data_IF_948354176258
#
_entry.id   IF_948354176258
#
_cell.length_a   1.000
_cell.length_b   1.000
_cell.length_c   1.000
_cell.angle_alpha   90.00
_cell.angle_beta   90.00
_cell.angle_gamma   90.00
#
_symmetry.space_group_name_H-M   'P 1'
#
loop_
_entity.id
_entity.type
_entity.pdbx_description
1 polymer ?
#
# COMPACT_ATOMS: atom_id res chain seq x y z
N UNK A 1 8.02 34.14 4.26
CA UNK A 1 8.28 33.35 4.89
C UNK A 1 8.12 31.91 3.83
N UNK A 2 9.89 31.70 4.12
CA UNK A 2 9.93 30.31 3.28
C UNK A 2 9.11 28.98 3.49
N UNK A 3 8.78 28.49 2.82
CA UNK A 3 7.98 27.20 2.51
C UNK A 3 8.70 26.07 3.28
N UNK A 4 7.66 25.77 4.80
CA UNK A 4 7.99 24.68 5.41
C UNK A 4 8.22 23.22 4.74
N UNK A 5 8.72 22.46 5.02
CA UNK A 5 8.86 20.91 4.53
C UNK A 5 7.50 20.21 5.57
N UNK A 6 7.16 20.67 6.32
CA UNK A 6 6.25 20.10 7.22
C UNK A 6 4.91 20.10 7.02
N UNK A 7 4.69 21.40 6.14
CA UNK A 7 3.67 21.12 5.31
C UNK A 7 3.35 20.39 4.25
N UNK A 8 4.36 20.11 3.56
CA UNK A 8 4.32 18.99 2.62
C UNK A 8 3.81 17.48 2.78
N UNK A 9 4.71 17.09 4.58
CA UNK A 9 4.13 16.31 5.63
C UNK A 9 2.71 16.20 5.97
N UNK A 10 1.78 17.63 6.50
CA UNK A 10 0.65 17.36 6.30
C UNK A 10 -0.23 17.00 5.94
N UNK A 11 0.36 17.86 4.35
CA UNK A 11 -0.29 17.21 3.33
C UNK A 11 -0.42 15.81 2.76
N UNK A 12 0.71 15.42 2.61
CA UNK A 12 1.07 14.08 2.33
C UNK A 12 -0.08 13.11 3.46
N UNK A 13 -0.04 13.01 4.77
CA UNK A 13 -0.85 12.67 5.83
C UNK A 13 -2.32 12.65 4.92
N UNK A 14 -2.59 14.13 5.06
CA UNK A 14 -4.08 14.17 4.55
C UNK A 14 -4.48 13.49 3.08
N UNK A 15 -3.74 13.41 2.53
CA UNK A 15 -4.03 12.67 1.14
C UNK A 15 -3.98 11.13 1.64
N UNK A 16 -2.73 9.99 1.85
CA UNK A 16 -2.69 8.96 2.50
C UNK A 16 -3.65 8.51 2.59
N UNK A 17 -4.15 9.35 3.83
CA UNK A 17 -5.31 8.61 4.42
C UNK A 17 -6.78 8.72 4.02
N UNK A 18 -6.71 9.85 2.93
CA UNK A 18 -8.15 9.64 2.04
C UNK A 18 -7.76 8.33 1.59
N UNK A 19 -7.09 8.47 0.73
CA UNK A 19 -6.43 7.35 -0.49
C UNK A 19 -6.84 5.67 0.52
N UNK A 20 -6.52 5.70 1.20
CA UNK A 20 -6.39 4.31 2.63
C UNK A 20 -8.00 3.64 2.50
N UNK A 21 -8.94 4.54 2.03
CA UNK A 21 -10.19 4.21 2.24
C UNK A 21 -11.08 2.50 1.20
N UNK A 22 -9.88 2.39 0.20
CA UNK A 22 -9.94 1.34 -0.44
C UNK A 22 -9.79 0.10 0.47
N UNK A 23 -9.25 -0.07 1.74
CA UNK A 23 -9.14 -1.13 2.60
C UNK A 23 -10.94 -1.17 3.15
N UNK A 24 -11.55 -0.46 3.32
CA UNK A 24 -12.95 -0.27 4.04
C UNK A 24 -14.29 -0.64 3.04
N UNK A 25 -13.89 -1.12 1.90
CA UNK A 25 -14.60 -1.59 0.66
C UNK A 25 -15.43 -3.03 1.02
N UNK A 26 -15.35 -3.66 2.34
CA UNK A 26 -15.92 -4.74 2.89
C UNK A 26 -17.07 -4.18 3.45
N UNK A 27 -16.69 -3.01 3.69
CA UNK A 27 -19.00 -2.24 4.39
C UNK A 27 -19.69 -1.54 3.17
N UNK A 28 -19.30 -1.49 1.87
CA UNK A 28 -20.28 -1.24 0.97
C UNK A 28 -20.36 -2.84 0.79
N UNK A 29 -20.04 -3.93 0.79
CA UNK A 29 -20.41 -5.19 0.12
C UNK A 29 -21.58 -5.52 0.28
N UNK A 30 -22.17 -5.73 1.85
CA UNK A 30 -23.37 -6.15 2.46
C UNK A 30 -24.62 -5.34 1.95
N UNK A 31 -24.70 -3.99 1.71
CA UNK A 31 -25.80 -3.08 1.49
C UNK A 31 -25.70 -3.36 0.20
N UNK A 32 -25.05 -3.56 -1.26
CA UNK A 32 -25.27 -3.57 -2.42
C UNK A 32 -25.87 -5.16 -2.56
N UNK A 33 -24.93 -5.66 -2.00
CA UNK A 33 -25.40 -7.07 -2.27
C UNK A 33 -27.09 -7.42 -1.72
N UNK A 34 -27.45 -6.99 -1.07
CA UNK A 34 -28.98 -6.67 -0.21
C UNK A 34 -29.98 -5.98 -1.50
N UNK A 35 -29.53 -4.54 -1.69
CA UNK A 35 -30.41 -4.05 -2.80
C UNK A 35 -30.04 -4.30 -4.55
N UNK A 36 -29.21 -5.54 -4.49
CA UNK A 36 -29.46 -5.81 -5.85
C UNK A 36 -29.17 -7.24 -6.45
N UNK A 37 -29.11 -8.16 -5.41
CA UNK A 37 -28.76 -9.51 -5.22
C UNK A 37 -27.83 -10.04 -5.80
N UNK A 38 -26.15 -9.36 -5.83
CA UNK A 38 -25.46 -9.71 -6.81
C UNK A 38 -24.83 -10.78 -5.63
N UNK A 39 -24.01 -11.77 -6.16
CA UNK A 39 -22.87 -12.74 -5.77
C UNK A 39 -21.63 -11.60 -5.03
N UNK A 40 -21.52 -12.02 -3.67
CA UNK A 40 -20.08 -11.64 -3.06
C UNK A 40 -18.97 -11.53 -4.03
N UNK A 41 -18.87 -12.83 -4.92
CA UNK A 41 -17.76 -13.14 -5.64
C UNK A 41 -17.43 -11.94 -7.09
N UNK A 42 -18.68 -11.33 -7.41
CA UNK A 42 -19.05 -10.40 -8.49
C UNK A 42 -18.91 -9.41 -7.38
N UNK A 43 -19.44 -8.84 -6.83
CA UNK A 43 -19.50 -7.30 -6.00
C UNK A 43 -17.69 -6.87 -5.51
N UNK A 44 -17.25 -8.06 -4.93
CA UNK A 44 -16.04 -8.13 -4.94
C UNK A 44 -14.59 -7.62 -5.90
N UNK A 45 -15.23 -8.42 -7.01
CA UNK A 45 -14.18 -7.83 -8.02
C UNK A 45 -14.50 -5.87 -8.73
N UNK A 46 -14.76 -5.34 -8.00
CA UNK A 46 -15.18 -3.74 -8.12
C UNK A 46 -13.73 -3.71 -7.42
N UNK A 47 -13.69 -4.04 -6.15
CA UNK A 47 -12.50 -3.63 -5.47
C UNK A 47 -11.00 -4.53 -6.37
N UNK A 48 -10.93 -5.25 -6.77
CA UNK A 48 -9.81 -5.91 -7.34
C UNK A 48 -9.40 -5.52 -8.49
N UNK A 49 -10.20 -4.59 -9.51
CA UNK A 49 -10.38 -3.32 -10.67
C UNK A 49 -9.66 -2.90 -9.81
N UNK A 50 -10.10 -2.08 -8.69
CA UNK A 50 -8.99 -0.88 -7.98
C UNK A 50 -8.14 -0.80 -7.76
N UNK A 51 -7.33 -1.87 -7.32
CA UNK A 51 -6.14 -2.18 -6.77
C UNK A 51 -5.64 -2.76 -7.97
N UNK A 52 -5.54 -2.99 -9.75
CA UNK A 52 -5.09 -3.13 -10.95
C UNK A 52 -4.52 -1.65 -11.47
N UNK A 53 -6.27 -0.79 -11.06
CA UNK A 53 -6.30 0.47 -11.74
C UNK A 53 -5.11 1.60 -11.34
N UNK A 54 -5.39 0.73 -9.69
CA UNK A 54 -4.20 1.73 -8.80
C UNK A 54 -2.80 1.60 -9.16
N UNK A 55 -2.48 0.32 -9.43
CA UNK A 55 -1.09 0.32 -9.62
C UNK A 55 -0.43 0.38 -11.04
N UNK A 56 -1.84 0.12 -12.24
CA UNK A 56 -1.61 0.58 -13.09
C UNK A 56 -1.18 2.08 -13.69
N UNK A 57 -1.77 2.70 -13.25
CA UNK A 57 -2.15 4.27 -13.65
C UNK A 57 -1.01 5.13 -12.63
N UNK A 58 -0.54 4.42 -10.99
CA UNK A 58 0.84 5.06 -10.69
C UNK A 58 2.04 5.27 -11.96
N UNK A 59 2.17 4.15 -12.84
CA UNK A 59 2.44 4.64 -13.60
C UNK A 59 3.00 5.70 -14.42
N UNK A 60 1.65 6.12 -14.86
CA UNK A 60 1.91 7.58 -15.51
C UNK A 60 1.33 8.92 -14.58
N UNK A 61 1.24 8.51 -13.41
CA UNK A 61 0.93 9.80 -12.46
C UNK A 61 2.66 9.55 -11.65
N UNK A 62 3.20 8.87 -11.50
CA UNK A 62 4.92 9.06 -11.32
C UNK A 62 5.74 9.59 -12.16
N UNK A 63 6.05 9.04 -13.58
CA UNK A 63 6.30 9.89 -14.58
C UNK A 63 5.46 11.76 -14.69
N UNK A 64 4.37 11.83 -14.95
CA UNK A 64 3.36 12.84 -14.81
C UNK A 64 4.17 14.14 -13.71
N UNK A 65 4.34 13.45 -13.06
CA UNK A 65 4.71 14.27 -11.36
C UNK A 65 6.23 14.72 -11.79
N UNK A 66 6.93 13.59 -12.17
CA UNK A 66 8.55 14.10 -12.15
C UNK A 66 8.88 15.69 -13.17
N UNK A 67 7.26 14.89 -14.14
CA UNK A 67 7.94 16.71 -15.31
C UNK A 67 6.62 17.84 -14.92
N UNK A 68 5.45 17.49 -14.29
CA UNK A 68 4.06 18.78 -14.02
C UNK A 68 3.89 19.25 -12.89
N UNK A 69 5.20 18.23 -11.53
CA UNK A 69 5.05 18.54 -10.44
C UNK A 69 4.01 17.66 -10.03
N UNK A 70 4.21 17.52 -8.12
CA UNK A 70 3.58 16.69 -7.45
C UNK A 70 1.76 17.26 -7.00
N UNK A 71 2.01 18.44 -7.16
CA UNK A 71 1.16 19.19 -6.62
C UNK A 71 -0.57 19.13 -7.87
N UNK A 72 -0.29 19.18 -9.30
CA UNK A 72 -0.76 19.09 -10.05
C UNK A 72 -1.49 17.68 -9.94
N UNK A 73 -1.14 16.90 -10.32
CA UNK A 73 -1.01 15.41 -10.20
C UNK A 73 -1.52 14.80 -9.26
N UNK A 74 -1.83 15.28 -7.69
CA UNK A 74 -2.26 14.73 -6.71
C UNK A 74 -3.54 15.53 -6.37
N UNK A 75 -3.78 16.60 -7.48
CA UNK A 75 -4.88 17.26 -7.21
C UNK A 75 -6.01 16.59 -8.15
N UNK A 76 -5.50 15.97 -9.58
CA UNK A 76 -6.28 15.21 -10.57
C UNK A 76 -6.66 13.82 -9.84
N UNK A 77 -6.02 13.27 -8.95
CA UNK A 77 -5.89 12.05 -8.09
C UNK A 77 -7.46 12.25 -6.99
N UNK A 78 -7.25 13.39 -6.49
CA UNK A 78 -8.13 13.83 -5.70
C UNK A 78 -10.09 13.93 -6.46
N UNK A 79 -9.49 14.84 -7.69
CA UNK A 79 -10.93 14.81 -8.36
C UNK A 79 -11.43 13.79 -8.67
N UNK A 80 -10.41 12.45 -9.06
CA UNK A 80 -10.78 11.25 -9.98
C UNK A 80 -10.90 9.96 -8.91
N UNK A 81 -10.30 10.28 -7.74
CA UNK A 81 -11.32 9.75 -6.62
C UNK A 81 -12.77 10.06 -5.68
N UNK A 82 -12.51 11.68 -5.58
CA UNK A 82 -13.69 12.03 -4.90
C UNK A 82 -15.24 11.53 -6.55
N UNK A 83 -14.95 12.28 -7.40
CA UNK A 83 -16.08 11.88 -8.87
C UNK A 83 -15.97 10.09 -9.06
N UNK A 84 -15.15 9.16 -8.86
CA UNK A 84 -15.51 7.64 -8.90
C UNK A 84 -16.38 7.73 -7.63
N UNK A 85 -15.97 8.02 -6.36
CA UNK A 85 -17.13 7.55 -5.18
C UNK A 85 -18.74 8.37 -5.46
N UNK A 86 -18.37 9.53 -5.62
CA UNK A 86 -19.92 10.61 -5.98
C UNK A 86 -20.45 10.15 -7.49
N UNK A 87 -19.85 9.21 -8.36
CA UNK A 87 -20.49 8.56 -9.69
C UNK A 87 -21.24 7.01 -9.32
N UNK A 88 -20.11 6.70 -7.93
CA UNK A 88 -20.93 5.03 -7.54
C UNK A 88 -21.85 5.04 -6.99
N UNK A 89 -22.74 6.24 -6.43
CA UNK A 89 -23.73 6.46 -5.96
C UNK A 89 -24.64 6.43 -6.06
N UNK A 90 -24.64 6.17 -7.79
CA UNK A 90 -25.99 6.39 -9.07
C UNK A 90 -25.51 4.31 -9.32
N UNK A 91 -24.86 3.64 -9.47
CA UNK A 91 -24.84 2.71 -9.45
C UNK A 91 -26.11 2.13 -9.29
N UNK A 92 -26.21 1.00 -10.76
CA UNK A 92 -27.50 0.39 -10.70
C UNK A 92 -26.92 -1.20 -11.28
N UNK A 93 -25.61 -1.43 -12.16
CA UNK A 93 -25.31 -2.80 -12.55
C UNK A 93 -24.07 -2.83 -11.96
N UNK A 94 -23.32 -4.27 -12.09
CA UNK A 94 -22.29 -4.63 -11.96
C UNK A 94 -21.21 -3.52 -12.70
N UNK A 95 -21.56 -3.44 -13.97
CA UNK A 95 -20.76 -2.93 -14.54
C UNK A 95 -20.07 -1.25 -14.28
N UNK A 96 -21.27 -0.29 -13.85
CA UNK A 96 -21.22 0.90 -13.30
C UNK A 96 -20.09 0.93 -12.40
N UNK A 97 -20.60 0.35 -11.26
CA UNK A 97 -19.38 0.08 -10.06
C UNK A 97 -17.83 -0.18 -10.13
N UNK A 98 -17.76 -1.27 -11.52
CA UNK A 98 -16.11 -1.46 -11.77
C UNK A 98 -15.90 -0.21 -12.34
N UNK A 99 -16.58 0.62 -13.02
CA UNK A 99 -16.18 1.62 -14.05
C UNK A 99 -15.76 2.40 -12.87
N UNK A 100 -16.64 3.42 -12.45
CA UNK A 100 -17.11 4.54 -11.28
C UNK A 100 -15.76 3.70 -9.80
N UNK A 101 -16.36 3.06 -8.88
CA UNK A 101 -15.12 2.48 -8.04
C UNK A 101 -14.16 2.00 -8.42
N UNK A 102 -14.27 0.59 -9.69
CA UNK A 102 -13.21 -0.30 -9.84
C UNK A 102 -12.09 1.22 -10.42
N UNK A 103 -12.73 1.49 -11.59
CA UNK A 103 -11.26 2.39 -12.31
C UNK A 103 -11.08 3.83 -12.06
N UNK A 104 -12.49 4.51 -11.76
CA UNK A 104 -12.14 5.93 -11.74
C UNK A 104 -11.67 6.22 -10.53
N UNK A 105 -12.19 5.39 -9.48
CA UNK A 105 -12.04 5.59 -7.69
C UNK A 105 -10.65 5.35 -7.72
N UNK A 106 -10.23 4.49 -8.78
CA UNK A 106 -8.53 3.32 -8.76
C UNK A 106 -7.82 4.28 -8.89
N UNK A 107 -7.96 4.87 -10.30
CA UNK A 107 -6.80 5.41 -11.25
C UNK A 107 -7.19 6.66 -10.16
N UNK A 108 -7.78 7.37 -9.37
CA UNK A 108 -7.43 9.00 -8.06
C UNK A 108 -6.34 8.09 -7.31
N UNK A 109 -6.51 6.82 -6.57
CA UNK A 109 -5.48 6.66 -5.94
C UNK A 109 -4.61 6.17 -6.83
N UNK A 110 -3.95 5.83 -7.48
CA UNK A 110 -2.93 5.98 -8.11
C UNK A 110 -2.28 7.09 -8.88
N UNK A 111 -3.27 8.30 -9.27
CA UNK A 111 -2.20 9.56 -9.16
C UNK A 111 -1.74 10.31 -7.99
N UNK A 112 -2.58 9.98 -7.16
CA UNK A 112 -2.64 10.57 -5.50
C UNK A 112 -1.49 9.82 -4.81
N UNK A 113 -1.43 8.75 -5.09
CA UNK A 113 -0.38 7.80 -3.57
C UNK A 113 0.90 8.14 -4.07
N UNK A 114 1.59 8.50 -5.35
CA UNK A 114 3.50 8.39 -5.69
C UNK A 114 3.41 9.77 -5.06
N UNK A 115 2.67 10.99 -5.23
CA UNK A 115 3.10 12.12 -5.30
C UNK A 115 3.48 12.65 -3.94
N UNK A 116 3.27 12.18 -2.76
CA UNK A 116 3.50 12.79 -1.58
C UNK A 116 4.71 11.73 -1.39
N UNK A 117 5.05 10.93 -1.56
CA UNK A 117 6.05 9.69 -1.62
C UNK A 117 7.56 10.13 -1.84
N UNK A 118 7.37 10.37 -3.31
CA UNK A 118 8.18 11.33 -4.16
C UNK A 118 8.90 12.80 -3.69
N UNK A 119 7.93 13.35 -3.09
CA UNK A 119 8.26 15.16 -2.90
C UNK A 119 8.76 14.58 -0.86
N UNK A 120 8.24 14.08 -0.80
CA UNK A 120 8.97 13.52 0.50
C UNK A 120 10.60 13.41 0.91
N UNK A 121 10.57 12.23 0.09
CA UNK A 121 11.84 11.55 0.09
C UNK A 121 13.05 12.82 -0.34
N UNK A 122 12.48 13.66 -1.39
CA UNK A 122 13.40 14.43 -1.88
C UNK A 122 13.12 15.53 -0.79
N UNK A 123 12.39 16.03 0.18
CA UNK A 123 12.72 16.94 1.35
C UNK A 123 13.65 16.34 2.43
N UNK A 124 13.31 15.37 2.57
CA UNK A 124 14.31 14.44 4.11
C UNK A 124 15.38 13.18 3.52
N UNK A 125 16.18 13.41 2.67
CA UNK A 125 17.40 12.64 1.92
C UNK A 125 17.91 12.12 3.02
N UNK A 126 18.10 12.23 4.10
CA UNK A 126 18.93 11.71 5.17
C UNK A 126 17.78 10.61 6.03
N UNK A 127 16.35 10.66 6.11
CA UNK A 127 15.51 10.29 6.73
C UNK A 127 14.56 9.80 5.74
N UNK A 128 14.54 8.94 4.76
CA UNK A 128 14.07 8.68 3.76
C UNK A 128 13.06 7.40 3.93
N UNK A 129 13.52 6.52 4.62
CA UNK A 129 12.42 5.37 5.57
C UNK A 129 11.72 5.95 6.63
N UNK A 130 12.19 6.29 7.28
CA UNK A 130 11.35 7.14 8.21
C UNK A 130 9.90 8.03 7.62
N UNK A 131 10.51 8.90 6.93
CA UNK A 131 9.03 9.72 5.80
C UNK A 131 8.10 9.24 5.05
N UNK A 132 8.70 7.98 4.21
CA UNK A 132 8.34 7.22 3.16
C UNK A 132 7.26 6.50 4.32
N UNK A 133 7.42 5.90 5.86
CA UNK A 133 6.94 5.18 6.54
C UNK A 133 5.85 6.11 6.86
N UNK A 134 6.08 7.46 7.55
CA UNK A 134 4.85 8.24 8.18
C UNK A 134 4.05 8.46 6.98
N UNK A 135 4.09 9.06 6.06
CA UNK A 135 3.77 9.03 5.20
C UNK A 135 2.69 8.20 4.32
N UNK A 136 3.15 6.62 4.18
CA UNK A 136 2.21 5.63 3.97
C UNK A 136 2.04 4.65 5.03
N UNK A 137 1.78 5.24 6.28
CA UNK A 137 1.25 4.96 7.56
C UNK A 137 -0.01 6.11 7.93
N UNK A 138 -0.15 6.99 6.88
CA UNK A 138 -1.47 7.92 6.78
C UNK A 138 -2.49 6.70 6.17
N UNK A 139 -1.85 6.30 4.90
CA UNK A 139 -2.55 5.31 4.19
C UNK A 139 -3.08 3.80 4.61
N UNK A 140 -2.21 3.28 5.65
CA UNK A 140 -2.77 1.66 6.25
C UNK A 140 -4.08 2.51 6.95
N UNK A 141 -3.79 3.85 7.56
CA UNK A 141 -4.78 4.18 8.96
C UNK A 141 -6.23 4.58 8.17
N UNK A 142 -6.58 4.77 6.79
CA UNK A 142 -7.77 5.19 6.45
C UNK A 142 -8.57 4.44 6.55
N UNK A 143 -8.47 2.84 6.85
CA UNK A 143 -9.69 2.09 7.15
C UNK A 143 -9.93 2.50 8.14
N UNK A 144 -9.37 2.51 9.08
CA UNK A 144 -9.39 2.86 10.50
C UNK A 144 -10.24 4.04 11.24
N UNK A 145 -10.24 5.21 10.20
CA UNK A 145 -11.15 6.16 9.80
C UNK A 145 -12.53 6.14 9.41
N UNK A 146 -12.36 5.94 7.85
CA UNK A 146 -13.43 5.42 6.99
C UNK A 146 -14.13 4.52 6.97
N UNK A 147 -13.72 3.10 7.23
CA UNK A 147 -14.50 2.49 7.88
C UNK A 147 -15.93 2.41 8.88
N UNK A 148 -15.42 3.21 9.79
CA UNK A 148 -16.75 3.29 10.89
C UNK A 148 -17.28 4.39 10.49
N UNK A 149 -17.10 5.44 10.17
CA UNK A 149 -17.66 6.35 9.47
C UNK A 149 -18.55 5.90 8.48
N UNK A 150 -18.30 5.24 7.46
CA UNK A 150 -19.07 4.62 6.20
C UNK A 150 -20.19 3.96 7.01
N UNK A 151 -19.73 2.95 7.77
CA UNK A 151 -21.09 2.22 8.54
C UNK A 151 -21.78 3.02 9.09
N UNK A 152 -21.70 4.18 10.16
CA UNK A 152 -22.39 4.85 10.45
C UNK A 152 -23.44 5.82 9.56
N UNK A 153 -22.77 6.15 8.40
CA UNK A 153 -23.50 6.57 7.44
C UNK A 153 -24.59 5.45 6.42
N UNK A 154 -23.77 4.62 5.98
CA UNK A 154 -24.74 3.12 5.39
C UNK A 154 -26.06 2.81 7.00
N UNK A 155 -25.70 3.10 7.67
CA UNK A 155 -27.04 2.59 9.03
C UNK A 155 -28.21 3.69 8.87
N UNK A 156 -27.76 4.91 8.87
CA UNK A 156 -28.19 6.02 9.09
C UNK A 156 -29.09 6.49 7.70
N UNK A 157 -28.77 6.72 6.83
CA UNK A 157 -28.79 7.28 5.63
C UNK A 157 -29.04 6.30 4.29
N UNK A 158 -28.07 5.09 4.56
CA UNK A 158 -27.68 3.91 3.17
C UNK A 158 -26.12 4.67 2.17
N UNK A 159 -26.30 3.60 1.59
CA UNK A 159 -24.96 3.49 0.96
C UNK A 159 -24.78 4.66 0.16
N UNK A 160 -25.75 4.72 -0.73
CA UNK A 160 -25.63 6.10 -1.78
C UNK A 160 -25.61 6.98 -1.00
N UNK A 161 -25.63 7.71 -0.21
CA UNK A 161 -25.45 8.16 0.91
C UNK A 161 -24.05 8.67 1.73
N UNK A 162 -23.55 7.49 1.82
CA UNK A 162 -21.92 6.92 1.68
C UNK A 162 -21.29 7.20 0.80
N UNK A 163 -20.95 6.99 -0.47
CA UNK A 163 -20.55 7.31 -1.17
C UNK A 163 -20.37 8.37 -1.82
N UNK A 164 -21.74 9.38 -1.70
CA UNK A 164 -21.71 11.33 -1.91
C UNK A 164 -20.92 11.37 -0.70
N UNK A 165 -21.13 11.22 0.55
CA UNK A 165 -20.20 11.87 1.33
C UNK A 165 -19.18 11.74 1.70
N UNK A 166 -18.05 10.61 1.28
CA UNK A 166 -16.97 10.32 1.37
C UNK A 166 -16.34 11.01 0.09
N UNK A 167 -17.26 10.63 -0.62
CA UNK A 167 -16.95 11.42 -2.13
C UNK A 167 -16.33 13.25 -2.16
N UNK A 168 -16.85 13.60 -1.46
CA UNK A 168 -16.97 14.84 -1.36
C UNK A 168 -15.68 15.07 -0.50
N UNK A 169 -15.71 14.04 0.62
CA UNK A 169 -14.57 14.37 1.80
C UNK A 169 -13.27 13.95 0.58
N UNK A 170 -13.38 13.28 0.05
CA UNK A 170 -12.49 12.85 -0.02
C UNK A 170 -11.92 14.03 -1.75
N UNK A 171 -12.49 14.55 -2.51
CA UNK A 171 -12.77 15.22 -3.48
C UNK A 171 -11.81 16.79 -2.25
N UNK A 172 -12.39 17.35 -1.07
CA UNK A 172 -12.11 18.38 -0.71
C UNK A 172 -10.70 17.94 -0.13
N UNK A 173 -10.62 17.22 0.78
CA UNK A 173 -9.37 17.13 1.71
C UNK A 173 -8.04 16.44 0.64
N UNK A 174 -8.26 15.94 -0.64
CA UNK A 174 -6.87 15.44 -1.37
C UNK A 174 -7.16 16.16 -2.05
N UNK A 175 -7.01 17.49 -2.54
CA UNK A 175 -7.44 18.14 -3.23
C UNK A 175 -6.40 19.71 -2.72
N UNK A 176 -7.16 19.63 -0.97
CA UNK A 176 -6.21 20.40 0.03
C UNK A 176 -4.67 20.30 0.30
N UNK A 177 -4.96 18.85 0.69
CA UNK A 177 -3.60 18.17 0.81
C UNK A 177 -2.83 18.63 -0.48
N UNK A 178 -2.96 18.56 -1.54
CA UNK A 178 -2.20 18.39 -2.52
C UNK A 178 -1.70 19.55 -3.10
N UNK A 179 -2.52 20.85 -2.68
CA UNK A 179 -1.90 22.49 -2.45
C UNK A 179 -0.58 22.77 -1.83
N UNK A 180 -0.50 21.45 -0.79
CA UNK A 180 0.38 21.64 0.28
C UNK A 180 1.48 20.68 -0.20
N UNK A 181 1.54 19.82 -1.65
CA UNK A 181 2.89 19.46 -2.16
C UNK A 181 3.75 20.29 -2.91
N UNK A 182 4.83 20.35 -2.74
CA UNK A 182 5.78 21.10 -2.97
C UNK A 182 6.83 20.40 -3.41
N UNK A 183 7.82 20.02 -4.32
CA UNK A 183 9.21 19.69 -4.68
C UNK A 183 10.42 21.05 -4.05
N UNK A 184 11.17 20.83 -3.00
CA UNK A 184 12.40 21.68 -2.55
C UNK A 184 12.65 22.35 -3.73
N UNK A 185 13.23 23.23 -3.85
CA UNK A 185 13.91 24.23 -4.29
C UNK A 185 15.56 23.73 -4.68
N UNK A 186 16.02 24.29 -5.91
CA UNK A 186 17.09 24.05 -6.11
C UNK A 186 18.66 24.14 -5.32
N UNK A 187 18.22 25.09 -4.18
CA UNK A 187 19.24 25.99 -3.90
C UNK A 187 18.78 24.58 -2.25
N UNK A 188 17.58 24.54 -1.54
CA UNK A 188 17.88 23.27 -1.09
C UNK A 188 18.45 21.99 -1.09
N UNK A 189 18.15 21.45 -2.71
CA UNK A 189 18.93 20.30 -2.72
C UNK A 189 20.30 20.39 -2.71
N UNK A 190 20.68 21.40 -3.27
CA UNK A 190 22.49 21.48 -3.44
C UNK A 190 22.74 21.37 -2.14
N UNK A 191 22.57 22.23 -1.25
CA UNK A 191 22.93 22.47 0.15
C UNK A 191 23.10 20.86 1.00
N UNK A 192 22.18 20.48 0.44
CA UNK A 192 21.47 18.84 0.98
C UNK A 192 22.88 17.63 0.62
N UNK A 193 22.73 18.11 -1.22
CA UNK A 193 23.36 17.17 -1.55
C UNK A 193 25.16 16.95 -0.89
N UNK A 194 25.92 18.45 -0.71
CA UNK A 194 26.99 18.82 -0.49
C UNK A 194 26.81 17.97 1.01
N UNK A 195 26.33 18.04 1.93
CA UNK A 195 26.37 17.25 3.39
C UNK A 195 26.09 16.06 2.74
N UNK A 196 26.36 14.95 1.66
CA UNK A 196 26.22 13.42 1.68
C UNK A 196 27.96 13.02 1.18
N UNK A 197 28.49 12.38 1.80
CA UNK A 197 29.65 11.31 1.66
C UNK A 197 29.58 10.97 0.48
N UNK A 198 28.44 10.17 0.26
CA UNK A 198 28.01 8.96 -1.38
C UNK A 198 27.28 9.79 -2.30
N UNK A 199 27.35 10.16 -3.35
CA UNK A 199 27.06 10.30 -4.60
C UNK A 199 26.11 9.38 -4.96
N UNK A 200 24.57 9.26 -4.95
CA UNK A 200 23.67 8.17 -5.88
C UNK A 200 23.46 8.49 -7.21
N UNK A 201 23.72 7.61 -8.32
CA UNK A 201 23.15 8.14 -9.27
C UNK A 201 22.06 8.18 -9.70
N UNK A 202 21.82 9.04 -10.56
CA UNK A 202 20.08 10.02 -10.30
C UNK A 202 19.82 9.58 -11.98
N UNK A 203 19.43 8.18 -12.02
CA UNK A 203 19.01 7.75 -13.40
C UNK A 203 17.69 7.58 -13.49
N UNK A 204 17.19 7.28 -14.56
CA UNK A 204 15.58 7.49 -15.20
C UNK A 204 15.13 5.89 -15.10
N UNK A 205 13.90 6.11 -15.59
CA UNK A 205 13.35 4.48 -15.13
C UNK A 205 13.69 3.52 -16.43
N UNK A 206 13.99 4.09 -17.21
CA UNK A 206 14.05 3.58 -18.79
C UNK A 206 15.51 2.64 -18.40
N UNK A 207 16.69 3.41 -17.80
CA UNK A 207 17.94 2.72 -17.56
C UNK A 207 17.71 1.97 -15.97
N UNK A 208 16.78 2.31 -15.09
CA UNK A 208 16.76 1.67 -13.94
C UNK A 208 16.01 -0.07 -14.39
N UNK A 209 15.43 0.50 -15.20
CA UNK A 209 14.87 -1.44 -15.80
C UNK A 209 15.76 -2.55 -16.49
N UNK A 210 16.91 -1.90 -16.76
CA UNK A 210 17.84 -2.28 -17.29
C UNK A 210 19.13 -2.78 -16.23
N UNK A 211 18.81 -2.40 -14.96
CA UNK A 211 19.77 -2.60 -13.88
C UNK A 211 19.35 -3.59 -13.09
N UNK A 212 20.11 -4.68 -13.14
CA UNK A 212 19.55 -6.35 -12.09
C UNK A 212 19.58 -5.89 -10.48
N UNK A 213 19.76 -5.13 -9.98
CA UNK A 213 19.29 -4.11 -8.62
C UNK A 213 17.89 -3.95 -8.68
N UNK A 214 17.11 -3.54 -10.07
CA UNK A 214 15.78 -2.96 -10.09
C UNK A 214 15.14 -4.48 -10.05
N UNK A 215 15.32 -5.73 -10.93
CA UNK A 215 14.56 -6.66 -11.02
C UNK A 215 14.28 -7.55 -9.38
N UNK A 216 16.01 -7.62 -8.72
CA UNK A 216 16.19 -8.11 -7.55
C UNK A 216 15.01 -7.43 -6.66
N UNK A 217 14.85 -6.34 -6.90
CA UNK A 217 13.98 -5.40 -5.46
C UNK A 217 12.44 -5.53 -5.86
N UNK A 218 12.23 -5.77 -6.88
CA UNK A 218 11.27 -5.84 -7.53
C UNK A 218 10.48 -7.65 -6.92
N UNK A 219 11.22 -8.26 -7.06
CA UNK A 219 10.82 -9.58 -7.03
C UNK A 219 10.97 -9.94 -5.49
N UNK A 220 11.51 -9.07 -4.72
CA UNK A 220 11.59 -9.19 -3.13
C UNK A 220 10.58 -8.37 -2.95
N UNK A 221 10.03 -7.56 -3.44
CA UNK A 221 8.62 -7.01 -3.14
C UNK A 221 7.89 -7.65 -3.27
N UNK A 222 7.17 -8.14 -4.55
CA UNK A 222 6.52 -8.87 -5.22
C UNK A 222 6.09 -10.06 -3.99
N UNK A 223 7.15 -10.60 -3.84
CA UNK A 223 6.95 -12.07 -2.85
C UNK A 223 6.41 -11.60 -1.42
N UNK A 224 7.37 -10.92 -0.93
CA UNK A 224 6.38 -10.27 0.15
C UNK A 224 5.16 -9.53 0.08
N UNK A 225 5.03 -8.94 -0.25
CA UNK A 225 3.21 -8.52 -0.96
C UNK A 225 2.44 -9.35 -1.70
N UNK A 226 2.74 -10.67 -2.14
CA UNK A 226 2.20 -11.86 -2.21
C UNK A 226 2.01 -12.70 -0.85
N UNK A 227 2.72 -12.78 -0.31
CA UNK A 227 2.81 -14.11 1.18
C UNK A 227 1.82 -12.61 1.91
N UNK A 228 1.95 -11.68 2.09
CA UNK A 228 0.76 -11.06 2.85
C UNK A 228 -0.88 -10.87 2.60
N UNK A 229 -0.70 -10.49 1.07
CA UNK A 229 -2.20 -10.84 -0.02
C UNK A 229 -2.54 -12.16 0.43
N UNK A 230 -2.15 -13.19 0.40
CA UNK A 230 -2.22 -14.47 0.52
C UNK A 230 -3.07 -14.82 1.77
N UNK A 231 -2.35 -14.21 2.70
CA UNK A 231 -2.70 -14.51 4.09
C UNK A 231 -3.73 -13.69 4.51
N UNK A 232 -3.62 -12.41 4.57
CA UNK A 232 -4.86 -11.22 4.96
C UNK A 232 -5.91 -11.29 5.11
N UNK A 233 -6.65 -12.21 3.59
CA UNK A 233 -8.03 -11.95 2.94
C UNK A 233 -8.76 -13.49 3.93
N UNK A 234 -7.73 -13.98 4.78
CA UNK A 234 -8.38 -15.39 5.28
C UNK A 234 -8.32 -15.22 6.22
N UNK A 235 -7.36 -14.94 7.20
CA UNK A 235 -7.42 -15.03 8.27
C UNK A 235 -8.73 -15.08 9.78
N UNK A 236 -9.42 -14.52 9.42
CA UNK A 236 -10.76 -14.53 10.08
C UNK A 236 -11.71 -15.61 9.64
N UNK A 237 -11.43 -16.53 8.44
CA UNK A 237 -11.49 -18.05 8.20
C UNK A 237 -11.11 -18.75 9.10
N UNK A 238 -9.95 -18.57 8.94
CA UNK A 238 -8.93 -19.19 9.43
C UNK A 238 -9.13 -19.39 11.09
N UNK A 239 -9.26 -18.25 11.97
CA UNK A 239 -9.52 -18.02 13.15
C UNK A 239 -10.83 -18.70 13.75
N UNK A 240 -11.99 -18.80 12.49
CA UNK A 240 -13.23 -19.82 12.71
C UNK A 240 -13.11 -21.09 12.76
N UNK A 241 -12.09 -21.36 11.67
CA UNK A 241 -11.62 -23.33 11.89
C UNK A 241 -10.60 -23.70 13.11
N UNK A 242 -10.34 -22.54 13.88
CA UNK A 242 -9.70 -22.98 15.11
C UNK A 242 -10.63 -23.14 16.57
N UNK A 243 -12.31 -22.71 16.48
CA UNK A 243 -12.89 -22.49 16.86
C UNK A 243 -13.37 -21.19 17.54
N UNK A 244 -12.55 -20.11 16.96
CA UNK A 244 -12.99 -18.89 17.63
C UNK A 244 -14.57 -18.20 16.74
N UNK A 245 -15.44 -17.43 17.77
CA UNK A 245 -16.77 -16.91 17.24
C UNK A 245 -15.57 -15.74 15.92
N UNK A 246 -17.29 -15.71 15.15
CA UNK A 246 -16.25 -14.79 13.80
C UNK A 246 -16.41 -13.34 14.37
N UNK A 247 -17.16 -12.91 15.62
CA UNK A 247 -16.76 -11.15 16.36
C UNK A 247 -15.20 -11.60 17.12
N UNK A 248 -14.68 -12.64 17.78
CA UNK A 248 -13.51 -12.24 18.13
C UNK A 248 -12.05 -12.98 16.98
N UNK A 249 -12.87 -13.19 15.92
CA UNK A 249 -12.02 -13.52 15.02
C UNK A 249 -11.65 -12.15 13.86
N UNK A 250 -12.63 -11.60 13.66
CA UNK A 250 -12.76 -10.06 13.80
C UNK A 250 -12.48 -9.37 14.18
N UNK A 251 -11.93 -9.34 15.46
CA UNK A 251 -11.34 -8.22 16.72
C UNK A 251 -9.74 -8.72 15.68
N UNK A 252 -9.37 -9.93 16.34
CA UNK A 252 -7.73 -10.48 15.91
C UNK A 252 -7.30 -9.65 14.41
N UNK A 253 -8.82 -9.74 13.56
CA UNK A 253 -8.16 -9.42 12.15
C UNK A 253 -7.60 -7.94 12.36
N UNK A 254 -8.27 -6.88 13.21
CA UNK A 254 -8.55 -5.52 13.47
C UNK A 254 -6.96 -4.95 13.84
N UNK A 255 -6.62 -6.10 14.53
CA UNK A 255 -5.27 -6.12 15.09
C UNK A 255 -3.65 -6.01 14.04
N UNK A 256 -4.54 -6.07 12.98
CA UNK A 256 -3.42 -6.05 11.61
C UNK A 256 -3.30 -4.85 11.37
N UNK A 257 -4.34 -4.66 11.24
CA UNK A 257 -4.74 -3.04 10.42
C UNK A 257 -3.31 -1.66 10.96
N UNK A 258 -3.76 -2.23 12.85
CA UNK A 258 -3.14 -0.96 13.26
C UNK A 258 -1.47 -1.23 13.17
N UNK A 259 -1.29 -2.86 13.45
CA UNK A 259 0.23 -2.95 13.14
C UNK A 259 0.70 -2.96 11.87
N UNK A 260 -0.12 -2.76 10.82
CA UNK A 260 0.32 -2.29 9.28
C UNK A 260 0.64 -1.31 9.42
N UNK A 261 0.22 0.04 9.60
CA UNK A 261 0.47 1.40 10.00
C UNK A 261 1.42 1.56 10.87
N UNK A 262 2.13 0.93 11.90
CA UNK A 262 3.05 0.95 13.03
C UNK A 262 4.52 -0.10 12.29
N UNK A 263 4.22 -0.49 11.65
CA UNK A 263 5.39 -1.57 10.48
C UNK A 263 5.46 -0.37 9.40
N UNK A 264 5.06 0.07 9.28
CA UNK A 264 5.73 1.18 8.09
C UNK A 264 6.30 2.34 8.40
N UNK A 265 6.07 2.89 9.85
CA UNK A 265 6.67 4.03 10.27
C UNK A 265 8.11 2.90 11.00
N UNK A 266 7.90 2.16 11.98
CA UNK A 266 8.98 1.46 12.78
C UNK A 266 10.19 0.51 11.61
N UNK A 267 9.40 0.06 10.60
CA UNK A 267 10.45 -0.35 9.84
C UNK A 267 11.07 0.76 8.91
N UNK A 268 10.37 1.93 8.18
CA UNK A 268 11.14 3.12 8.15
C UNK A 268 12.57 3.31 9.16
N UNK A 269 12.48 3.96 10.27
CA UNK A 269 12.88 4.32 11.06
C UNK A 269 14.25 3.31 11.49
N UNK A 270 13.85 1.96 11.29
CA UNK A 270 14.80 0.85 11.55
C UNK A 270 15.69 0.94 10.38
N UNK A 271 15.34 0.89 9.21
CA UNK A 271 15.90 0.89 7.75
C UNK A 271 17.15 2.39 7.42
N UNK A 272 16.53 3.66 8.53
CA UNK A 272 17.57 4.44 8.30
C UNK A 272 18.64 4.47 9.14
N UNK A 273 18.35 3.57 10.27
CA UNK A 273 19.42 3.21 11.31
C UNK A 273 20.05 2.21 11.23
N UNK A 274 20.01 0.97 10.59
CA UNK A 274 20.62 0.07 10.27
C UNK A 274 20.80 -0.64 8.83
N UNK A 275 20.03 0.36 7.84
CA UNK A 275 20.68 0.13 6.01
C UNK A 275 19.23 -0.62 5.87
N UNK A 276 19.49 -0.50 4.36
CA UNK A 276 18.02 -1.32 4.16
C UNK A 276 18.06 -2.73 3.62
N UNK A 277 19.43 -2.99 3.35
CA UNK A 277 19.46 -4.60 3.28
C UNK A 277 19.31 -5.58 4.58
N UNK A 278 19.56 -4.89 6.14
CA UNK A 278 19.77 -5.35 7.03
C UNK A 278 18.02 -4.94 7.63
N UNK A 279 17.44 -4.22 7.58
CA UNK A 279 16.57 -4.27 7.52
C UNK A 279 15.15 -5.00 6.60
N UNK A 280 15.02 -4.93 5.67
CA UNK A 280 14.27 -6.12 4.46
C UNK A 280 15.09 -7.40 4.50
N UNK A 281 16.41 -7.85 5.10
CA UNK A 281 16.28 -9.23 5.66
C UNK A 281 16.00 -9.84 6.86
N UNK A 282 15.66 -8.68 8.21
CA UNK A 282 15.25 -9.10 9.37
C UNK A 282 13.82 -8.98 9.21
N UNK A 283 13.22 -7.69 8.19
CA UNK A 283 11.56 -8.02 7.92
C UNK A 283 11.18 -9.44 7.06
N UNK A 284 11.84 -9.38 6.03
CA UNK A 284 11.61 -11.23 5.48
C UNK A 284 11.63 -12.21 6.48
N UNK A 285 12.76 -12.59 7.37
CA UNK A 285 12.97 -13.35 7.99
C UNK A 285 11.89 -13.65 9.36
N UNK A 286 11.45 -12.39 9.28
CA UNK A 286 10.79 -12.51 11.08
C UNK A 286 8.84 -12.80 10.52
N UNK A 287 9.07 -12.12 8.97
CA UNK A 287 7.55 -12.64 8.50
C UNK A 287 7.21 -14.25 7.98
N UNK A 288 8.16 -14.65 7.33
CA UNK A 288 8.73 -16.25 7.08
C UNK A 288 8.53 -17.11 8.33
N UNK A 289 9.10 -16.54 9.22
CA UNK A 289 9.08 -17.28 10.57
C UNK A 289 7.32 -17.10 11.49
N UNK A 290 6.70 -16.16 10.90
CA UNK A 290 5.75 -15.91 11.49
C UNK A 290 4.45 -16.68 10.44
N UNK A 291 5.00 -16.84 9.12
CA UNK A 291 4.02 -17.63 8.49
C UNK A 291 4.09 -19.10 8.42
N UNK A 292 4.86 -20.04 8.87
CA UNK A 292 5.28 -21.11 9.62
C UNK A 292 4.76 -21.51 10.93
N UNK A 293 4.86 -20.55 11.62
CA UNK A 293 4.11 -20.87 12.86
C UNK A 293 2.44 -20.58 13.05
N UNK A 294 2.07 -19.19 12.09
CA UNK A 294 0.66 -18.72 12.07
C UNK A 294 -0.14 -20.02 11.72
N UNK A 295 0.13 -21.63 11.14
CA UNK A 295 -0.19 -22.60 10.63
C UNK A 295 -1.18 -23.08 12.62
N UNK A 296 -0.25 -22.67 13.42
CA UNK A 296 -1.10 -23.58 14.59
C UNK A 296 -1.82 -22.15 15.73
N UNK A 297 -1.66 -21.06 15.39
CA UNK A 297 -1.72 -19.62 15.71
C UNK A 297 -3.40 -19.45 16.02
N UNK A 298 -4.31 -20.11 15.82
CA UNK A 298 -5.68 -20.16 15.29
C UNK A 298 -7.30 -20.61 16.67
N UNK A 299 -6.10 -20.92 17.10
CA UNK A 299 -7.24 -21.63 18.49
C UNK A 299 -7.38 -20.37 19.54
N UNK A 300 -7.17 -19.83 20.04
CA UNK A 300 -6.98 -18.67 20.72
C UNK A 300 -6.72 -16.73 20.33
N UNK A 301 -7.85 -16.05 20.66
CA UNK A 301 -7.43 -14.50 20.12
C UNK A 301 -6.44 -14.31 20.11
N UNK A 302 -5.69 -14.36 21.31
CA UNK A 302 -4.32 -13.69 21.78
C UNK A 302 -3.12 -14.33 21.11
N UNK A 303 -2.97 -15.56 20.62
CA UNK A 303 -2.44 -16.36 19.67
C UNK A 303 -2.50 -15.64 18.09
N UNK A 304 -3.88 -15.82 17.52
CA UNK A 304 -4.22 -15.37 16.34
C UNK A 304 -3.93 -13.28 16.07
N UNK A 305 -3.81 -12.80 17.25
CA UNK A 305 -3.94 -11.77 17.41
C UNK A 305 -2.60 -11.15 17.21
N UNK A 306 -1.68 -12.05 18.04
CA UNK A 306 -0.06 -12.13 17.91
C UNK A 306 0.35 -12.42 16.98
N UNK A 307 -0.27 -13.16 16.23
CA UNK A 307 0.44 -13.68 14.91
C UNK A 307 0.01 -12.95 13.27
N UNK A 308 -1.02 -12.42 13.63
CA UNK A 308 -1.52 -11.37 12.71
C UNK A 308 -0.96 -10.36 13.01
N UNK A 309 -0.92 -8.88 13.87
CA UNK A 309 0.24 -8.45 14.38
C UNK A 309 1.54 -8.30 13.66
N UNK A 310 2.36 -9.48 13.55
CA UNK A 310 3.31 -9.19 12.87
C UNK A 310 3.31 -9.33 11.41
N UNK A 311 2.15 -10.13 10.99
CA UNK A 311 1.78 -10.48 9.31
C UNK A 311 1.61 -8.53 8.83
N UNK A 312 1.04 -8.08 9.69
CA UNK A 312 0.19 -7.09 9.42
C UNK A 312 1.63 -5.48 9.39
N UNK A 313 2.33 -5.56 10.69
CA UNK A 313 3.40 -5.29 10.52
C UNK A 313 4.89 -5.25 9.75
N UNK A 314 4.87 -6.74 9.08
CA UNK A 314 5.97 -6.96 8.56
C UNK A 314 5.55 -6.15 6.99
N UNK A 315 3.62 -6.29 6.73
CA UNK A 315 3.49 -6.43 5.18
C UNK A 315 3.25 -4.50 5.17
N UNK A 316 3.19 -4.17 6.22
CA UNK A 316 3.45 -2.76 6.26
C UNK A 316 4.87 -1.88 6.65
N UNK A 317 5.79 -2.56 6.54
CA UNK A 317 6.97 -3.02 6.07
C UNK A 317 7.31 -2.66 5.13
N UNK A 318 6.85 -3.31 4.03
CA UNK A 318 7.25 -3.07 2.72
C UNK A 318 6.98 -1.97 2.11
N UNK A 319 5.82 -1.36 2.44
CA UNK A 319 5.52 0.08 1.80
C UNK A 319 6.33 1.66 1.98
N UNK A 320 7.10 1.03 3.38
CA UNK A 320 8.41 2.27 3.41
C UNK A 320 9.82 1.69 3.21
N UNK A 321 10.23 0.78 3.02
CA UNK A 321 11.24 -0.30 2.81
C UNK A 321 11.78 0.23 1.07
N UNK A 322 10.64 0.08 0.61
CA UNK A 322 10.59 -0.24 -0.91
C UNK A 322 11.03 0.99 -2.15
N UNK A 323 10.16 1.77 -1.28
CA UNK A 323 10.33 3.60 -1.94
C UNK A 323 11.92 4.33 -1.59
N UNK A 324 12.47 3.71 -0.30
CA UNK A 324 13.41 4.02 0.36
C UNK A 324 14.36 3.54 -0.37
N UNK A 325 14.52 2.08 -0.69
CA UNK A 325 15.18 1.57 -1.42
C UNK A 325 15.62 1.51 -2.69
N UNK A 326 14.67 2.41 -3.29
CA UNK A 326 14.47 2.92 -4.77
C UNK A 326 15.29 4.23 -4.72
N UNK A 327 14.88 4.91 -3.92
CA UNK A 327 15.65 6.21 -3.69
C UNK A 327 16.92 6.66 -3.50
N UNK A 328 17.79 5.25 -2.94
CA UNK A 328 18.84 4.72 -2.47
C UNK A 328 19.28 4.36 -4.05
N UNK A 329 19.33 3.39 -4.25
CA UNK A 329 19.70 2.80 -5.70
C UNK A 329 19.63 3.75 -7.13
N UNK A 330 18.64 4.48 -7.35
CA UNK A 330 18.36 5.53 -8.48
C UNK A 330 18.25 6.77 -8.15
N UNK A 331 18.92 7.33 -7.36
CA UNK A 331 18.49 8.86 -6.84
C UNK A 331 16.95 9.40 -6.73
N UNK A 332 16.89 10.66 -6.08
CA UNK A 332 15.40 10.91 -6.20
C UNK A 332 14.65 11.67 -6.76
N UNK A 333 15.66 12.09 -8.04
CA UNK A 333 15.25 13.11 -8.95
C UNK A 333 13.80 12.77 -9.87
N UNK A 334 13.98 11.49 -10.46
CA UNK A 334 12.64 11.03 -11.00
C UNK A 334 12.15 9.94 -10.51
N UNK A 335 12.01 9.85 -8.53
CA UNK A 335 11.62 9.06 -7.71
C UNK A 335 9.82 8.48 -8.23
N UNK A 336 9.40 9.60 -9.04
CA UNK A 336 7.53 9.21 -9.16
C UNK A 336 7.70 8.04 -10.38
N UNK A 337 8.34 8.09 -11.53
CA UNK A 337 8.69 7.21 -12.11
C UNK A 337 9.27 5.63 -12.23
N UNK A 338 10.54 5.89 -11.17
CA UNK A 338 11.31 5.15 -10.84
C UNK A 338 10.43 4.09 -9.72
N UNK A 339 9.82 4.55 -8.80
CA UNK A 339 9.10 4.05 -8.00
C UNK A 339 7.65 3.72 -8.15
N UNK A 340 6.40 4.36 -9.18
CA UNK A 340 5.55 3.89 -9.75
C UNK A 340 5.95 2.41 -10.89
N UNK A 341 7.11 2.16 -11.12
CA UNK A 341 7.84 0.90 -11.71
C UNK A 341 8.00 0.28 -11.04
N UNK A 342 8.38 0.54 -9.65
CA UNK A 342 8.75 -0.49 -8.71
C UNK A 342 7.43 -1.23 -8.22
N UNK A 343 6.34 -0.23 -8.00
CA UNK A 343 5.16 -0.07 -7.69
C UNK A 343 4.32 -1.46 -8.08
N UNK A 344 4.71 -2.05 -9.58
CA UNK A 344 4.02 -2.57 -10.23
C UNK A 344 4.03 -4.32 -9.41
N UNK A 345 5.34 -4.55 -9.00
CA UNK A 345 5.26 -6.03 -8.31
C UNK A 345 4.22 -6.00 -7.15
N UNK A 346 3.46 -5.14 -6.51
CA UNK A 346 2.55 -4.71 -5.52
C UNK A 346 1.18 -5.23 -6.43
N UNK A 347 0.89 -4.38 -7.85
CA UNK A 347 0.01 -4.72 -8.84
C UNK A 347 -0.03 -6.67 -9.07
N UNK A 348 1.03 -6.67 -9.26
CA UNK A 348 1.16 -8.70 -10.05
C UNK A 348 1.03 -9.19 -8.29
N UNK A 349 1.37 -8.83 -7.26
CA UNK A 349 1.08 -9.75 -5.76
C UNK A 349 -0.28 -9.45 -5.68
N UNK A 350 -1.29 -8.62 -5.94
CA UNK A 350 -2.46 -8.06 -5.75
C UNK A 350 -3.15 -9.18 -6.58
N UNK A 351 -2.89 -9.64 -7.80
CA UNK A 351 -3.57 -11.15 -8.35
C UNK A 351 -2.81 -12.09 -7.91
N UNK A 352 -1.83 -12.60 -7.74
CA UNK A 352 -1.11 -13.91 -7.16
C UNK A 352 -1.68 -14.31 -5.96
N UNK A 353 -1.33 -13.45 -5.06
CA UNK A 353 -1.83 -13.57 -3.37
C UNK A 353 -2.87 -14.00 -3.37
N UNK A 354 -3.53 -13.58 -3.29
CA UNK A 354 -5.29 -14.18 -3.01
C UNK A 354 -5.67 -15.20 -3.50
N UNK A 355 -5.24 -14.94 -5.42
CA UNK A 355 -5.49 -16.94 -6.62
C UNK A 355 -4.66 -17.93 -5.62
N UNK A 356 -4.04 -17.62 -5.60
CA UNK A 356 -2.65 -18.67 -4.79
C UNK A 356 -3.51 -19.25 -3.46
N UNK A 357 -3.66 -18.24 -2.83
CA UNK A 357 -4.03 -18.79 -1.39
C UNK A 357 -5.71 -19.58 -1.79
N UNK A 358 -6.61 -19.29 -2.47
CA UNK A 358 -8.04 -19.47 -3.08
C UNK A 358 -7.64 -20.95 -3.70
N UNK A 359 -7.13 -21.12 -4.79
CA UNK A 359 -6.59 -22.02 -5.23
C UNK A 359 -5.80 -23.14 -4.15
N UNK A 360 -5.43 -22.90 -3.16
CA UNK A 360 -4.52 -23.56 -2.43
C UNK A 360 -6.17 -24.67 -1.45
N UNK A 361 -6.60 -23.69 -0.72
CA UNK A 361 -7.84 -23.98 0.05
C UNK A 361 -8.97 -24.32 -0.90
N UNK A 362 -9.06 -24.41 -1.81
CA UNK A 362 -10.18 -24.65 -2.86
C UNK A 362 -9.69 -26.78 -2.72
N UNK A 363 -8.08 -26.93 -3.48
CA UNK A 363 -7.75 -28.11 -3.26
C UNK A 363 -7.62 -28.73 -2.18
N UNK A 364 -6.77 -28.22 -1.29
CA UNK A 364 -7.26 -28.94 0.54
C UNK A 364 -7.72 -28.73 1.57
N UNK A 365 -8.63 -28.18 1.28
CA UNK A 365 -9.35 -27.32 2.43
C UNK A 365 -9.11 -26.89 3.58
N UNK A 366 -7.46 -26.64 3.29
CA UNK A 366 -6.40 -25.78 4.64
C UNK A 366 -5.68 -25.13 4.00
N UNK A 367 -5.20 -24.09 4.88
CA UNK A 367 -4.33 -22.84 4.75
C UNK A 367 -3.31 -23.20 4.72
N UNK A 368 -2.69 -24.81 5.35
CA UNK A 368 -1.41 -24.94 5.76
C UNK A 368 -0.71 -24.76 4.62
N UNK A 369 -1.34 -25.06 3.48
CA UNK A 369 0.23 -24.83 2.09
C UNK A 369 0.00 -23.65 1.83
N UNK A 370 -1.15 -22.85 1.71
CA UNK A 370 -0.48 -21.65 1.54
C UNK A 370 -0.05 -20.10 2.21
N UNK A 371 0.45 -20.96 4.03
CA UNK A 371 1.16 -19.95 4.80
C UNK A 371 2.58 -20.69 4.85
N UNK A 372 2.59 -22.05 4.04
CA UNK A 372 4.08 -22.41 3.85
C UNK A 372 4.60 -21.96 2.66
N UNK A 373 4.06 -21.86 1.64
CA UNK A 373 4.13 -21.17 0.46
C UNK A 373 4.73 -19.65 0.89
N UNK A 374 3.63 -19.50 1.33
CA UNK A 374 4.12 -17.75 1.16
C UNK A 374 5.35 -17.36 2.76
N UNK A 375 5.36 -18.24 3.45
CA UNK A 375 7.02 -18.14 4.57
C UNK A 375 8.17 -18.65 3.35
N UNK A 376 8.04 -19.88 2.42
CA UNK A 376 8.77 -19.73 1.64
C UNK A 376 9.55 -19.00 0.86
N UNK A 377 8.54 -17.76 0.06
CA UNK A 377 8.20 -16.59 -0.48
C UNK A 377 9.48 -15.84 0.18
N UNK A 378 8.73 -15.24 1.67
CA UNK A 378 9.77 -14.51 2.64
C UNK A 378 11.13 -15.30 2.52
N UNK A 379 11.47 -15.74 2.89
CA UNK A 379 12.80 -16.60 2.88
C UNK A 379 13.69 -16.17 1.37
N UNK A 380 12.88 -16.60 0.74
CA UNK A 380 14.29 -16.15 -0.82
C UNK A 380 13.68 -14.91 -0.66
N UNK A 381 12.89 -13.63 -0.54
CA UNK A 381 13.25 -12.70 -0.52
C UNK A 381 13.98 -11.87 0.61
N UNK A 382 14.36 -12.76 2.11
CA UNK A 382 15.11 -12.31 2.74
C UNK A 382 16.75 -12.89 2.48
N UNK A 383 17.30 -13.87 1.95
CA UNK A 383 18.41 -14.17 0.94
C UNK A 383 18.49 -13.57 -0.32
N UNK A 384 17.96 -13.12 -0.97
CA UNK A 384 18.03 -12.35 -2.32
C UNK A 384 18.02 -11.26 -1.42
N UNK A 385 17.65 -10.55 -0.35
CA UNK A 385 18.11 -9.06 0.29
C UNK A 385 19.78 -8.84 0.46
N UNK A 386 20.60 -10.49 0.78
CA UNK A 386 21.88 -10.23 1.40
C UNK A 386 22.33 -10.69 0.00
N UNK A 387 22.05 -11.42 -1.01
CA UNK A 387 22.84 -11.09 -2.54
C UNK A 387 23.31 -10.08 -2.80
N UNK A 388 24.67 -10.00 -3.38
CA UNK A 388 25.40 -8.50 -3.87
C UNK A 388 25.41 -9.01 -5.35
N UNK A 389 24.22 -8.24 -5.90
CA UNK A 389 24.42 -8.46 -7.41
C UNK A 389 26.31 -7.92 -7.74
N UNK A 390 26.83 -9.26 -8.47
CA UNK A 390 28.23 -9.04 -9.00
C UNK A 390 28.26 -7.67 -9.47
N UNK A 391 29.26 -6.63 -8.89
CA UNK A 391 29.20 -5.29 -10.19
C UNK A 391 30.03 -6.01 -11.27
N UNK A 392 29.24 -5.64 -12.42
CA UNK A 392 29.64 -5.93 -14.03
C UNK A 392 30.55 -4.44 -13.81
N UNK A 393 31.83 -4.88 -13.30
CA UNK A 393 32.58 -3.05 -14.58
C UNK A 393 32.17 -3.46 -15.82
N UNK A 394 31.96 -2.48 -16.44
CA UNK A 394 31.44 -2.15 -17.71
C UNK A 394 32.31 -0.60 -17.67
#
# INVERSE_FOLDING_TARGET
MKFSKWYVLVGALIIQMCLGVVYAWSVFLSPLMKEFGWAKTEASVAFTIALVSFAGFMIFAGRLQDKLGPRLIATIGGVLLGLGFILARFTTSLWMLYITYGVIAGAGIGFAYVCPIATLVKWFPQNKGLISGIAVAGFGAGSLVFAPLATSIIESTGWRSAFWILGLIFLVAVVLGAQLLRNPDAAYTKKKEALKTKKTEEIGWQEMLKRPVFWKLWVMFMFGATAGLMVIGHLAVFGREGGLTPEVAAAAVGVLAIFNGLGRIIWGLVSDIFGRVNAMTIMFGVQALMMFLLIKMNTSFWMLAFAVAFVGFNFGGNFALFPSATADNFGMKNMGANYGFMFTSYGFAGILGPMLGAKVFDATQSYFLAFAIAGGLCVIAAILSRFRLAKKHS
#
